data_IF_541206124946
#
_entry.id   IF_541206124946
#
_cell.length_a   1.000
_cell.length_b   1.000
_cell.length_c   1.000
_cell.angle_alpha   90.00
_cell.angle_beta   90.00
_cell.angle_gamma   90.00
#
_symmetry.space_group_name_H-M   'P 1'
#
loop_
_entity.id
_entity.type
_entity.pdbx_description
1 polymer ?
#
# COMPACT_ATOMS: atom_id res chain seq x y z
N UNK A 1 0.96 18.99 -19.82
CA UNK A 1 0.26 18.38 -21.07
C UNK A 1 -0.86 18.76 -20.62
N UNK A 2 -1.97 18.17 -21.42
CA UNK A 2 -3.48 18.17 -20.89
C UNK A 2 -4.35 16.74 -21.38
N UNK A 3 -5.02 16.43 -20.35
CA UNK A 3 -5.88 15.24 -20.13
C UNK A 3 -7.75 15.90 -20.40
N UNK A 4 -7.92 15.33 -21.49
CA UNK A 4 -9.43 15.96 -22.04
C UNK A 4 -10.07 14.36 -22.36
N UNK A 5 -11.55 14.87 -22.34
CA UNK A 5 -12.11 13.01 -22.24
C UNK A 5 -12.11 12.39 -21.15
N UNK A 6 -11.71 12.99 -19.61
CA UNK A 6 -12.18 12.24 -18.79
C UNK A 6 -13.54 12.19 -18.17
N UNK A 7 -14.03 11.46 -17.23
CA UNK A 7 -14.75 11.58 -15.91
C UNK A 7 -14.71 11.62 -14.87
N UNK A 8 -14.66 11.97 -14.10
CA UNK A 8 -14.79 11.89 -12.54
C UNK A 8 -15.66 10.54 -12.03
N UNK A 9 -15.36 10.87 -10.87
CA UNK A 9 -15.90 9.49 -9.90
C UNK A 9 -17.33 9.94 -10.24
N UNK A 10 -18.52 10.76 -10.34
CA UNK A 10 -19.62 10.92 -10.74
C UNK A 10 -20.02 10.74 -11.87
N UNK A 11 -19.01 10.34 -12.82
CA UNK A 11 -19.16 10.06 -14.35
C UNK A 11 -19.37 11.59 -15.34
N UNK A 12 -19.16 12.81 -14.51
CA UNK A 12 -19.46 14.45 -15.20
C UNK A 12 -17.71 14.46 -15.93
N UNK A 13 -17.96 14.95 -17.10
CA UNK A 13 -16.82 15.36 -17.63
C UNK A 13 -15.97 16.30 -16.92
N UNK A 14 -14.82 15.80 -16.94
CA UNK A 14 -13.53 16.28 -16.37
C UNK A 14 -12.45 16.57 -16.97
N UNK A 15 -11.35 17.62 -17.46
CA UNK A 15 -9.88 18.00 -18.06
C UNK A 15 -9.02 18.01 -16.81
N UNK A 16 -7.77 17.71 -16.91
CA UNK A 16 -6.90 18.31 -16.34
C UNK A 16 -5.54 18.89 -16.93
N UNK A 17 -5.43 20.18 -16.57
CA UNK A 17 -4.03 20.46 -16.85
C UNK A 17 -2.50 20.98 -16.18
N UNK A 18 -1.72 19.90 -16.80
CA UNK A 18 -0.47 19.65 -16.12
C UNK A 18 0.82 20.65 -16.65
N UNK A 19 1.41 21.25 -15.77
CA UNK A 19 2.87 21.83 -15.62
C UNK A 19 3.39 21.47 -14.34
N UNK A 20 4.93 21.58 -15.15
CA UNK A 20 5.93 21.42 -14.39
C UNK A 20 5.54 19.75 -13.79
N UNK A 21 5.04 19.29 -13.96
CA UNK A 21 4.55 17.94 -13.22
C UNK A 21 3.79 17.95 -12.03
N UNK A 22 3.11 19.22 -11.65
CA UNK A 22 1.75 19.32 -11.03
C UNK A 22 0.52 19.93 -11.58
N UNK A 23 -0.51 19.12 -10.69
CA UNK A 23 -1.67 19.96 -11.44
C UNK A 23 -1.72 20.76 -11.53
N UNK A 24 -2.12 21.90 -12.51
CA UNK A 24 -2.36 23.48 -13.15
C UNK A 24 -3.52 23.19 -12.81
N UNK A 25 -4.67 23.05 -13.21
CA UNK A 25 -6.11 23.70 -13.52
C UNK A 25 -6.88 22.41 -13.56
N UNK A 26 -8.10 21.56 -12.65
CA UNK A 26 -9.22 21.09 -13.12
C UNK A 26 -10.07 21.40 -13.73
N UNK A 27 -11.22 21.18 -14.45
CA UNK A 27 -12.11 21.55 -14.77
C UNK A 27 -12.81 21.26 -16.14
N UNK A 28 -13.15 21.79 -17.08
CA UNK A 28 -13.79 21.56 -18.57
C UNK A 28 -13.46 22.59 -19.30
N UNK A 29 -13.25 22.61 -20.56
CA UNK A 29 -13.09 23.67 -21.43
C UNK A 29 -11.27 24.21 -21.01
N UNK A 30 -10.44 23.53 -20.76
CA UNK A 30 -9.14 23.48 -20.55
C UNK A 30 -8.28 24.05 -21.47
N UNK A 31 -8.75 23.67 -22.82
CA UNK A 31 -7.78 23.79 -23.94
C UNK A 31 -7.01 24.88 -24.46
N UNK A 32 -7.61 26.07 -23.89
CA UNK A 32 -7.38 27.25 -24.27
C UNK A 32 -5.68 27.67 -22.86
N UNK A 33 -5.16 26.99 -21.91
CA UNK A 33 -4.18 26.70 -21.21
C UNK A 33 -3.27 26.19 -22.08
N UNK A 34 -3.43 25.03 -22.61
CA UNK A 34 -2.20 24.33 -23.88
C UNK A 34 -1.59 25.39 -24.76
N UNK A 35 -0.54 25.11 -24.71
CA UNK A 35 0.43 25.67 -25.91
C UNK A 35 0.10 24.88 -26.97
N UNK A 36 0.87 25.34 -28.25
CA UNK A 36 0.08 24.44 -29.62
C UNK A 36 1.36 23.28 -29.65
N UNK A 37 2.24 23.52 -29.12
CA UNK A 37 2.98 21.75 -29.00
C UNK A 37 2.95 21.23 -27.54
N UNK A 38 1.86 21.47 -26.93
CA UNK A 38 1.72 20.65 -25.54
C UNK A 38 1.09 19.34 -26.13
N UNK A 39 1.91 18.33 -25.04
CA UNK A 39 1.13 17.05 -25.18
C UNK A 39 -0.67 16.56 -24.49
N UNK A 40 -1.13 16.21 -26.08
CA UNK A 40 -3.00 16.37 -24.98
C UNK A 40 -3.33 14.61 -25.11
N UNK A 41 -3.58 14.34 -24.11
CA UNK A 41 -3.93 13.04 -23.88
C UNK A 41 -5.28 12.62 -24.29
N UNK A 42 -6.10 11.96 -24.55
CA UNK A 42 -7.11 11.64 -24.81
C UNK A 42 -7.78 10.58 -23.84
N UNK A 43 -8.37 10.56 -22.62
CA UNK A 43 -9.17 9.62 -21.96
C UNK A 43 -10.02 8.77 -22.48
N UNK A 44 -10.27 9.34 -23.70
CA UNK A 44 -11.85 7.94 -24.32
C UNK A 44 -12.96 7.83 -23.36
N UNK A 45 -13.24 8.86 -22.62
CA UNK A 45 -14.25 8.69 -21.61
C UNK A 45 -14.25 7.78 -20.19
N UNK A 46 -13.24 7.43 -20.46
CA UNK A 46 -12.31 6.46 -18.61
C UNK A 46 -12.49 7.57 -17.43
N UNK A 47 -12.81 6.92 -16.32
CA UNK A 47 -12.95 7.54 -15.16
C UNK A 47 -11.23 7.92 -14.86
N UNK A 48 -11.10 8.98 -14.56
CA UNK A 48 -9.76 9.54 -13.39
C UNK A 48 -9.77 9.49 -12.29
N UNK A 49 -9.23 8.62 -11.99
CA UNK A 49 -8.95 8.80 -10.50
C UNK A 49 -7.42 9.23 -10.14
N UNK A 50 -6.89 10.13 -8.53
CA UNK A 50 -5.66 10.03 -8.17
C UNK A 50 -5.19 9.17 -7.94
N UNK A 51 -3.77 8.69 -8.29
CA UNK A 51 -3.34 7.70 -8.37
C UNK A 51 -2.68 7.04 -7.11
N UNK A 52 -2.79 5.48 -7.20
CA UNK A 52 -2.48 4.87 -5.77
C UNK A 52 -1.61 5.28 -4.77
N UNK A 53 -1.36 5.20 -4.16
CA UNK A 53 0.07 5.02 -2.64
C UNK A 53 -0.28 3.72 -1.94
N UNK A 54 0.44 3.33 -2.27
CA UNK A 54 0.74 1.76 -0.84
C UNK A 54 2.20 1.95 0.27
N UNK A 55 1.10 1.68 0.91
CA UNK A 55 1.83 1.86 2.44
C UNK A 55 3.09 0.24 2.64
N UNK A 56 2.54 -0.47 2.00
CA UNK A 56 3.14 -1.58 2.51
C UNK A 56 3.37 -2.68 1.09
N UNK A 57 4.52 -2.79 0.66
CA UNK A 57 4.99 -3.20 -0.60
C UNK A 57 6.59 -3.91 -0.27
N UNK A 58 6.82 -4.77 -1.05
CA UNK A 58 8.36 -5.31 -1.15
C UNK A 58 8.99 -5.63 -2.52
N UNK A 59 9.75 -5.06 -3.03
CA UNK A 59 10.42 -4.93 -4.40
C UNK A 59 12.18 -5.83 -3.98
N UNK A 60 11.97 -6.40 -2.98
CA UNK A 60 12.62 -7.36 -2.68
C UNK A 60 14.65 -7.30 -3.05
N UNK A 61 15.14 -5.75 -2.99
CA UNK A 61 15.94 -5.30 -3.57
C UNK A 61 16.61 -4.62 -1.91
N UNK A 62 18.19 -4.80 -1.48
CA UNK A 62 19.03 -5.69 -2.27
C UNK A 62 18.93 -7.37 -1.71
N UNK A 63 19.43 -8.36 -2.62
CA UNK A 63 19.26 -9.60 -1.80
C UNK A 63 18.47 -10.94 -2.09
N UNK A 64 17.11 -10.21 -2.58
CA UNK A 64 15.83 -11.15 -2.95
C UNK A 64 15.55 -10.76 -4.78
N UNK A 65 16.61 -10.46 -5.29
CA UNK A 65 16.38 -10.03 -7.05
C UNK A 65 15.87 -10.79 -7.83
N UNK A 66 15.87 -12.13 -7.16
CA UNK A 66 15.37 -13.27 -8.03
C UNK A 66 13.86 -13.43 -7.84
N UNK A 67 13.25 -12.73 -6.88
CA UNK A 67 12.01 -13.07 -6.52
C UNK A 67 11.30 -11.59 -7.37
N UNK A 68 12.03 -10.67 -7.16
CA UNK A 68 11.92 -9.54 -7.62
C UNK A 68 12.65 -8.42 -7.42
N UNK A 69 13.31 -7.62 -8.27
CA UNK A 69 13.87 -6.10 -8.22
C UNK A 69 13.12 -4.72 -8.21
N UNK A 70 13.68 -3.93 -8.02
CA UNK A 70 13.14 -2.13 -7.80
C UNK A 70 12.65 -2.05 -9.79
N UNK A 71 12.61 -2.44 -10.40
CA UNK A 71 12.01 -2.47 -12.18
C UNK A 71 11.01 -3.02 -11.71
N UNK A 72 11.01 -4.47 -12.03
CA UNK A 72 9.91 -5.15 -12.36
C UNK A 72 8.66 -4.59 -11.28
N UNK A 73 9.23 -4.53 -9.61
CA UNK A 73 8.56 -4.14 -8.44
C UNK A 73 7.67 -2.41 -9.28
N UNK A 74 8.65 -1.62 -9.89
CA UNK A 74 8.36 -0.33 -9.89
C UNK A 74 6.99 -0.47 -11.35
N UNK A 75 7.23 -2.12 -12.34
CA UNK A 75 6.56 -1.83 -13.36
C UNK A 75 4.89 -2.28 -12.92
N UNK A 76 5.25 -3.20 -12.00
CA UNK A 76 3.76 -3.92 -11.46
C UNK A 76 3.32 -2.81 -10.79
N UNK A 77 4.13 -2.23 -9.80
CA UNK A 77 2.76 -0.63 -9.11
C UNK A 77 2.60 0.05 -9.86
N UNK A 78 3.24 0.37 -11.52
CA UNK A 78 2.52 1.35 -12.56
C UNK A 78 1.73 0.86 -13.36
N UNK A 79 1.34 -0.78 -13.48
CA UNK A 79 0.30 -1.32 -14.12
C UNK A 79 -0.58 -1.45 -13.08
N UNK A 80 -0.34 -1.47 -11.62
CA UNK A 80 -1.34 -1.37 -11.02
C UNK A 80 -2.43 -0.08 -10.24
N UNK A 81 -1.79 1.22 -11.04
CA UNK A 81 -2.05 2.83 -10.83
C UNK A 81 -1.62 3.17 -9.70
N UNK A 82 -0.35 2.58 -9.34
CA UNK A 82 0.72 3.09 -8.18
C UNK A 82 1.70 4.04 -8.73
N UNK A 83 1.74 4.97 -8.17
CA UNK A 83 3.08 6.12 -8.38
C UNK A 83 3.83 6.35 -7.28
N UNK A 84 3.43 5.97 -6.24
CA UNK A 84 3.96 5.64 -4.91
C UNK A 84 3.87 4.52 -3.68
N UNK A 85 4.90 3.99 -3.65
CA UNK A 85 5.24 2.53 -2.35
C UNK A 85 6.01 2.87 -1.23
N UNK A 86 5.51 2.23 -0.23
CA UNK A 86 6.07 2.29 0.98
C UNK A 86 6.70 0.74 1.00
N UNK A 87 8.14 1.00 1.04
CA UNK A 87 8.91 -0.45 1.31
C UNK A 87 9.32 -1.15 2.29
N UNK A 88 9.15 -2.41 2.78
CA UNK A 88 9.13 -2.82 3.93
C UNK A 88 11.23 -3.31 3.91
N UNK A 89 11.62 -3.59 5.52
CA UNK A 89 13.11 -3.82 5.11
C UNK A 89 13.70 -4.99 5.08
N UNK A 90 12.98 -6.31 4.96
CA UNK A 90 13.22 -7.37 5.11
C UNK A 90 13.97 -7.79 3.56
N UNK A 91 14.51 -7.06 3.40
CA UNK A 91 15.86 -7.58 2.72
C UNK A 91 17.24 -8.38 3.03
N UNK A 92 17.84 -8.54 1.97
CA UNK A 92 19.58 -8.92 2.86
C UNK A 92 20.54 -8.51 1.67
N UNK A 93 21.20 -7.93 2.61
CA UNK A 93 20.78 -7.53 4.28
C UNK A 93 19.51 -6.73 4.31
N UNK A 94 19.23 -6.82 6.23
CA UNK A 94 18.13 -6.35 6.42
C UNK A 94 18.48 -4.37 6.51
N UNK A 95 17.64 -3.90 5.63
CA UNK A 95 17.62 -2.08 5.31
C UNK A 95 17.31 -1.53 6.94
N UNK A 96 18.53 -1.48 8.08
CA UNK A 96 18.85 -0.94 9.03
C UNK A 96 19.35 0.53 9.15
N UNK A 97 19.32 0.92 8.06
CA UNK A 97 19.91 1.96 8.12
C UNK A 97 19.86 2.96 6.75
N UNK A 98 19.74 4.13 7.36
CA UNK A 98 19.15 5.36 6.51
C UNK A 98 20.24 5.25 5.06
N UNK A 99 21.31 4.80 4.93
CA UNK A 99 21.97 5.23 3.86
C UNK A 99 21.93 3.27 2.81
N UNK A 100 21.43 2.56 3.28
CA UNK A 100 21.21 1.73 2.85
C UNK A 100 19.62 1.54 2.20
N UNK A 101 18.57 2.71 2.68
CA UNK A 101 17.10 2.77 2.25
C UNK A 101 17.26 4.22 1.66
N UNK A 102 17.93 5.11 1.43
CA UNK A 102 18.32 6.06 -0.12
C UNK A 102 19.01 5.65 -1.09
N UNK A 103 19.66 4.35 -0.82
CA UNK A 103 20.10 3.63 -2.15
C UNK A 103 19.10 3.13 -2.98
N UNK A 104 17.58 2.62 -2.10
CA UNK A 104 16.73 1.89 -3.00
C UNK A 104 15.43 2.76 -3.36
N UNK A 105 15.54 4.29 -2.62
CA UNK A 105 14.71 5.31 -3.16
C UNK A 105 15.41 5.62 -4.47
N UNK A 106 16.68 6.11 -4.32
CA UNK A 106 17.79 6.74 -5.73
C UNK A 106 17.26 5.38 -6.75
N UNK A 107 17.54 4.34 -6.66
CA UNK A 107 17.16 3.41 -7.50
C UNK A 107 15.99 3.47 -7.99
N UNK A 108 15.24 3.64 -7.59
CA UNK A 108 13.54 3.50 -7.72
C UNK A 108 13.09 4.75 -8.62
N UNK A 109 14.18 6.20 -8.32
CA UNK A 109 13.60 7.39 -8.77
C UNK A 109 14.06 7.36 -10.07
N UNK A 110 15.48 6.43 -10.34
CA UNK A 110 16.23 6.01 -11.40
C UNK A 110 15.53 5.63 -12.78
N UNK A 111 15.33 4.76 -12.22
CA UNK A 111 13.60 3.60 -13.11
C UNK A 111 12.52 4.91 -13.53
N UNK A 112 12.17 5.72 -12.32
CA UNK A 112 11.37 6.64 -12.76
C UNK A 112 9.39 6.21 -13.10
N UNK A 113 9.41 4.85 -12.56
CA UNK A 113 8.12 4.94 -12.99
C UNK A 113 7.18 4.43 -12.00
N UNK A 114 7.61 4.68 -10.96
CA UNK A 114 7.00 4.89 -9.01
C UNK A 114 8.00 5.12 -7.98
N UNK A 115 7.54 6.81 -7.40
CA UNK A 115 8.82 6.28 -6.53
C UNK A 115 8.69 5.66 -5.15
N UNK A 116 9.40 5.33 -4.37
CA UNK A 116 9.54 4.84 -3.48
C UNK A 116 10.06 5.33 -1.72
N UNK A 117 9.38 5.23 -0.81
CA UNK A 117 10.08 5.32 0.25
C UNK A 117 10.27 3.83 1.11
N UNK A 118 11.60 3.96 1.50
CA UNK A 118 12.22 2.36 2.05
C UNK A 118 12.26 2.61 3.24
N UNK A 119 11.53 1.58 4.27
CA UNK A 119 11.58 1.80 5.82
C UNK A 119 12.91 1.07 6.19
N UNK A 120 13.22 1.90 7.27
CA UNK A 120 14.38 0.83 8.07
C UNK A 120 13.81 -0.06 9.33
N UNK A 121 14.40 -0.79 9.87
CA UNK A 121 14.18 -2.09 10.94
C UNK A 121 14.17 -1.65 11.84
N UNK A 122 13.12 -2.14 12.77
CA UNK A 122 13.20 -1.77 14.51
C UNK A 122 14.44 -1.64 15.04
N UNK A 123 14.81 -3.47 15.02
CA UNK A 123 15.83 -3.69 15.41
C UNK A 123 16.72 -3.91 14.55
N UNK A 124 17.99 -3.54 14.86
CA UNK A 124 19.49 -4.19 13.84
C UNK A 124 19.36 -5.25 13.11
N UNK A 125 19.04 -5.64 12.19
CA UNK A 125 19.04 -6.66 11.17
C UNK A 125 18.40 -8.12 12.00
N UNK A 126 17.01 -7.30 12.09
CA UNK A 126 16.12 -8.04 12.81
C UNK A 126 16.49 -9.09 14.26
N UNK A 127 17.86 -8.48 14.81
CA UNK A 127 17.98 -9.30 15.89
C UNK A 127 16.78 -9.12 16.86
N UNK A 128 16.12 -8.42 16.99
CA UNK A 128 14.94 -8.45 18.23
C UNK A 128 15.31 -7.92 19.52
N UNK A 129 16.56 -7.14 19.39
CA UNK A 129 16.95 -6.25 20.86
C UNK A 129 17.56 -5.29 20.72
N UNK A 130 18.87 -5.07 19.44
CA UNK A 130 19.52 -4.01 19.29
C UNK A 130 18.94 -2.66 18.19
N UNK A 131 18.45 -1.30 19.26
CA UNK A 131 17.62 -0.46 18.56
C UNK A 131 18.47 0.76 19.00
N UNK A 132 20.18 1.15 19.05
CA UNK A 132 20.40 2.23 18.91
C UNK A 132 21.29 3.13 18.05
N UNK A 133 20.82 1.79 16.85
CA UNK A 133 20.85 2.74 15.47
C UNK A 133 19.38 3.84 15.27
N UNK A 134 18.50 3.56 15.95
CA UNK A 134 17.20 4.41 15.93
C UNK A 134 17.65 5.96 16.20
N UNK A 135 18.48 5.36 17.54
CA UNK A 135 19.38 7.35 17.58
C UNK A 135 20.00 7.99 16.89
N UNK A 136 20.40 7.81 16.01
CA UNK A 136 20.88 8.00 14.74
C UNK A 136 20.63 8.29 13.95
N UNK A 137 19.62 8.09 13.03
CA UNK A 137 18.64 8.17 11.71
C UNK A 137 18.05 9.78 11.92
N UNK A 138 18.02 9.73 10.43
CA UNK A 138 18.01 11.14 10.40
C UNK A 138 16.47 12.14 10.27
N UNK A 139 16.28 13.15 10.33
CA UNK A 139 14.71 13.83 10.29
C UNK A 139 14.00 12.56 8.76
N UNK A 140 14.84 12.68 7.61
CA UNK A 140 14.34 12.37 6.45
C UNK A 140 13.88 10.93 6.78
N UNK A 141 14.25 10.25 7.49
CA UNK A 141 13.55 8.46 7.74
C UNK A 141 12.40 8.57 8.83
N UNK A 142 11.13 7.87 8.13
CA UNK A 142 10.00 8.75 8.82
C UNK A 142 9.23 7.39 9.51
N UNK A 143 9.79 6.13 8.76
CA UNK A 143 8.61 4.97 9.32
C UNK A 143 9.70 3.93 9.37
N UNK A 144 9.41 3.31 10.74
CA UNK A 144 10.36 1.52 10.79
C UNK A 144 9.50 1.08 10.95
N UNK A 145 10.00 -0.28 10.82
CA UNK A 145 9.20 -1.60 10.96
C UNK A 145 9.87 -2.83 11.05
N UNK A 146 9.65 -3.97 11.73
CA UNK A 146 9.88 -4.86 11.70
C UNK A 146 9.10 -6.20 10.82
N UNK A 147 8.74 -5.95 9.60
CA UNK A 147 8.21 -6.47 8.90
C UNK A 147 8.22 -8.30 8.75
N UNK A 148 7.31 -9.05 8.92
CA UNK A 148 7.58 -10.40 9.17
C UNK A 148 7.90 -10.85 10.23
N UNK A 149 8.35 -10.25 11.15
CA UNK A 149 8.70 -10.41 12.28
C UNK A 149 7.73 -10.13 13.78
N UNK A 150 7.55 -8.75 13.82
CA UNK A 150 7.13 -7.99 15.07
C UNK A 150 8.85 -8.06 16.14
N UNK A 151 8.63 -7.18 17.36
CA UNK A 151 9.63 -7.57 18.02
C UNK A 151 8.61 -7.87 19.21
N UNK A 152 9.49 -8.91 19.75
CA UNK A 152 9.12 -10.09 20.56
C UNK A 152 9.42 -9.20 22.16
N UNK A 153 10.49 -8.77 22.44
CA UNK A 153 10.36 -8.30 23.96
C UNK A 153 10.02 -7.03 24.01
N UNK A 154 9.01 -7.44 25.02
CA UNK A 154 8.19 -5.95 25.42
C UNK A 154 9.18 -4.33 25.66
N UNK A 155 10.43 -4.81 26.47
CA UNK A 155 11.05 -3.35 26.95
C UNK A 155 12.19 -2.87 25.66
N UNK A 156 12.34 -3.87 24.81
CA UNK A 156 12.82 -3.24 23.76
C UNK A 156 11.72 -2.55 22.74
N UNK A 157 10.37 -3.33 22.71
CA UNK A 157 9.56 -2.22 21.90
C UNK A 157 9.20 -0.65 22.27
N UNK A 158 9.15 -0.93 23.86
CA UNK A 158 9.06 0.25 24.78
C UNK A 158 9.35 1.26 24.45
N UNK A 159 11.09 0.71 24.43
CA UNK A 159 11.83 1.98 24.12
C UNK A 159 12.13 2.15 23.10
N UNK A 160 11.83 0.96 22.02
CA UNK A 160 12.07 1.82 19.90
C UNK A 160 10.81 3.01 20.11
N UNK A 161 9.48 2.74 20.93
CA UNK A 161 8.44 3.59 20.75
C UNK A 161 9.03 5.18 21.76
N UNK A 162 10.05 5.25 22.45
CA UNK A 162 10.13 6.15 23.54
C UNK A 162 11.27 7.18 22.56
N UNK A 163 12.02 6.12 21.68
CA UNK A 163 12.92 7.26 20.51
C UNK A 163 12.08 7.68 19.70
N UNK A 164 11.01 7.14 18.98
CA UNK A 164 10.25 7.07 17.99
C UNK A 164 9.49 8.51 18.24
N UNK A 165 8.96 8.67 19.68
CA UNK A 165 8.34 9.89 19.85
C UNK A 165 9.18 10.94 19.44
N UNK A 166 10.36 10.59 20.12
CA UNK A 166 11.29 11.90 20.16
C UNK A 166 12.03 12.16 18.79
N UNK A 167 11.95 11.09 17.85
CA UNK A 167 12.26 11.98 16.33
C UNK A 167 11.40 11.84 15.43
N UNK A 168 10.19 11.92 15.79
CA UNK A 168 9.00 12.11 14.76
C UNK A 168 8.84 11.24 14.02
N UNK A 169 9.00 9.92 14.55
CA UNK A 169 9.24 8.98 13.37
C UNK A 169 7.43 7.54 14.06
N UNK A 170 7.02 7.34 12.68
CA UNK A 170 6.04 6.46 12.77
C UNK A 170 6.51 4.83 13.14
N UNK A 171 6.10 4.12 14.23
CA UNK A 171 5.90 3.25 13.94
C UNK A 171 5.25 2.25 12.80
N UNK A 172 5.47 1.43 12.00
CA UNK A 172 4.26 0.24 11.64
C UNK A 172 4.95 -0.84 11.95
N UNK A 173 4.03 -1.40 12.31
CA UNK A 173 3.67 -2.96 12.99
C UNK A 173 2.90 -4.22 12.21
N UNK A 174 3.86 -5.38 11.67
CA UNK A 174 3.62 -6.51 11.67
C UNK A 174 3.07 -7.35 12.41
N UNK A 175 2.09 -7.38 13.30
CA UNK A 175 1.44 -8.04 14.84
C UNK A 175 1.31 -9.01 14.57
N UNK A 176 2.52 -10.02 15.31
CA UNK A 176 2.60 -11.48 15.28
C UNK A 176 3.50 -12.01 16.19
N UNK A 177 2.69 -12.20 17.26
CA UNK A 177 3.53 -12.94 18.40
C UNK A 177 3.94 -14.31 18.15
N UNK A 178 5.41 -14.15 17.88
CA UNK A 178 5.98 -15.66 17.60
C UNK A 178 6.06 -16.84 18.44
N UNK A 179 5.82 -16.50 19.84
CA UNK A 179 5.86 -17.61 20.50
C UNK A 179 4.43 -18.45 20.67
N UNK A 180 3.32 -17.41 20.56
CA UNK A 180 1.77 -18.11 19.91
C UNK A 180 1.16 -18.33 18.89
N UNK A 181 1.91 -17.98 17.42
CA UNK A 181 1.56 -17.94 16.43
C UNK A 181 1.70 -19.48 15.93
N UNK A 182 2.58 -20.30 16.31
CA UNK A 182 2.83 -21.67 15.82
C UNK A 182 1.25 -22.68 16.59
N UNK A 183 0.68 -22.14 17.19
CA UNK A 183 -0.67 -22.94 17.91
C UNK A 183 -1.76 -21.94 17.74
N UNK A 184 -1.67 -20.91 17.63
CA UNK A 184 -3.48 -19.80 17.56
C UNK A 184 -2.56 -18.73 16.82
N UNK A 185 -2.41 -18.68 15.69
CA UNK A 185 -2.23 -17.43 14.68
C UNK A 185 -3.05 -16.31 14.88
N UNK A 186 -4.17 -16.01 14.98
CA UNK A 186 -5.86 -15.54 15.50
C UNK A 186 -5.13 -14.49 16.67
N UNK A 187 -4.53 -15.29 17.83
CA UNK A 187 -4.67 -14.88 19.08
C UNK A 187 -2.82 -13.93 19.30
N UNK A 188 -1.95 -14.23 18.39
CA UNK A 188 -0.82 -13.91 18.43
C UNK A 188 -0.92 -12.00 17.23
N UNK A 189 -1.85 -12.17 16.57
CA UNK A 189 -1.97 -10.74 15.92
C UNK A 189 -2.86 -9.75 17.09
N UNK A 190 -3.86 -10.51 17.39
CA UNK A 190 -4.57 -9.76 18.74
C UNK A 190 -3.74 -9.20 19.86
N UNK A 191 -2.94 -9.86 20.65
CA UNK A 191 -2.03 -9.71 21.60
C UNK A 191 -1.19 -8.76 20.63
N UNK A 192 -0.81 -8.94 20.04
CA UNK A 192 0.26 -8.01 19.69
C UNK A 192 0.17 -6.93 19.03
N UNK A 193 -1.27 -6.54 18.61
CA UNK A 193 -2.18 -5.50 18.63
C UNK A 193 -2.44 -4.38 19.56
N UNK A 194 -2.98 -5.15 20.51
CA UNK A 194 -3.44 -4.53 21.56
C UNK A 194 -1.84 -3.69 22.93
N UNK A 195 -0.93 -4.57 22.21
CA UNK A 195 0.51 -4.15 23.67
C UNK A 195 1.09 -2.73 22.46
N UNK A 196 1.35 -3.25 21.01
CA UNK A 196 1.59 -1.99 20.23
C UNK A 196 0.33 -0.82 20.21
N UNK A 197 -0.54 -0.88 20.14
CA UNK A 197 -1.93 0.16 20.63
C UNK A 197 -1.83 1.01 21.91
N UNK A 198 -1.20 -0.23 22.94
CA UNK A 198 -1.09 0.66 24.48
C UNK A 198 -0.11 1.38 24.08
N UNK A 199 1.43 0.97 23.39
CA UNK A 199 2.45 1.74 24.08
C UNK A 199 2.39 2.70 22.75
N UNK A 200 1.40 3.11 21.47
CA UNK A 200 1.19 3.85 21.17
C UNK A 200 0.27 5.32 22.00
N UNK A 201 -0.45 4.70 22.53
CA UNK A 201 -1.41 5.08 23.52
C UNK A 201 -0.43 6.49 25.12
N UNK A 202 0.71 5.37 25.38
CA UNK A 202 1.47 5.93 26.21
C UNK A 202 2.26 6.90 26.07
N UNK A 203 2.84 6.22 24.94
CA UNK A 203 4.17 7.31 24.26
C UNK A 203 3.88 8.41 23.63
N UNK A 204 2.61 8.76 23.15
CA UNK A 204 1.65 9.34 22.49
C UNK A 204 2.39 8.99 20.76
N UNK A 205 3.19 8.09 20.39
CA UNK A 205 3.90 8.03 19.29
C UNK A 205 3.14 7.66 18.13
N UNK A 206 3.12 7.74 17.23
CA UNK A 206 2.59 7.73 16.06
C UNK A 206 2.19 6.09 15.57
N UNK A 207 1.65 5.54 15.29
CA UNK A 207 1.48 3.62 14.98
C UNK A 207 0.57 3.54 14.04
N UNK A 208 1.08 2.77 13.40
CA UNK A 208 0.65 1.88 12.20
C UNK A 208 0.44 0.53 11.85
N UNK A 209 -0.74 0.49 12.22
CA UNK A 209 -1.04 -1.11 12.04
C UNK A 209 -1.17 -1.81 10.73
N UNK A 210 0.20 -2.58 10.43
CA UNK A 210 -0.18 -3.54 8.94
C UNK A 210 -1.41 -4.29 9.06
N UNK A 211 -1.35 -4.23 7.02
CA UNK A 211 -2.56 -5.66 7.24
C UNK A 211 -3.21 -6.32 8.22
N UNK A 212 -3.90 -5.50 9.02
CA UNK A 212 -4.83 -6.19 9.98
C UNK A 212 -5.78 -7.41 9.19
N UNK A 213 -5.80 -8.28 10.05
CA UNK A 213 -7.06 -9.53 9.59
C UNK A 213 -8.15 -9.71 10.46
N UNK A 214 -7.90 -9.64 11.20
CA UNK A 214 -9.18 -10.04 12.36
C UNK A 214 -9.84 -9.05 12.87
N UNK A 215 -10.75 -9.55 13.35
CA UNK A 215 -11.46 -8.59 14.27
C UNK A 215 -11.24 -8.16 15.58
N UNK A 216 -10.72 -9.42 16.31
CA UNK A 216 -10.08 -8.80 17.53
C UNK A 216 -8.65 -7.39 17.46
N UNK A 217 -8.35 -7.50 16.26
CA UNK A 217 -7.03 -6.62 16.33
C UNK A 217 -8.03 -5.10 15.89
N UNK A 218 -8.86 -5.35 14.69
CA UNK A 218 -9.99 -4.09 14.89
C UNK A 218 -10.49 -3.50 15.77
N UNK A 219 -11.06 -4.20 16.87
CA UNK A 219 -11.97 -3.82 17.64
C UNK A 219 -10.61 -3.46 18.53
N UNK A 220 -9.47 -3.52 18.82
CA UNK A 220 -8.51 -3.27 19.90
C UNK A 220 -7.56 -1.68 19.28
N UNK A 221 -7.66 -1.42 17.95
CA UNK A 221 -7.24 -0.42 17.03
C UNK A 221 -8.74 0.64 17.39
N UNK A 222 -9.33 0.41 17.11
CA UNK A 222 -10.94 1.19 17.50
C UNK A 222 -10.83 1.92 19.45
N UNK A 223 -10.40 0.69 19.90
CA UNK A 223 -10.78 1.64 21.33
C UNK A 223 -9.52 2.71 21.69
N UNK A 224 -8.17 2.07 21.26
CA UNK A 224 -7.18 2.85 21.35
C UNK A 224 -7.45 4.17 20.33
N UNK A 225 -8.15 4.56 18.98
CA UNK A 225 -8.35 5.37 18.29
C UNK A 225 -9.30 5.95 19.76
N UNK A 226 -10.27 6.05 20.11
CA UNK A 226 -11.32 6.45 21.01
C UNK A 226 -10.55 6.83 22.22
N UNK A 227 -9.59 6.24 22.61
CA UNK A 227 -8.63 6.76 23.45
C UNK A 227 -7.75 7.79 23.64
N UNK A 228 -7.95 8.18 21.98
CA UNK A 228 -7.02 9.57 21.60
C UNK A 228 -5.76 8.77 20.76
N UNK A 229 -5.26 7.54 20.99
CA UNK A 229 -4.14 6.94 20.84
C UNK A 229 -4.05 7.72 18.75
N UNK A 230 -2.38 7.91 18.47
CA UNK A 230 -2.23 8.13 17.39
C UNK A 230 -2.08 7.07 16.44
N UNK A 231 -2.91 6.25 16.53
CA UNK A 231 -3.10 4.92 15.81
C UNK A 231 -3.73 5.02 14.06
N UNK A 232 -2.82 4.23 12.88
CA UNK A 232 -3.93 4.02 12.07
C UNK A 232 -3.61 2.88 11.73
N UNK A 233 -4.54 2.36 10.89
CA UNK A 233 -4.35 0.93 10.01
C UNK A 233 -4.69 0.79 9.02
N UNK A 234 -4.13 -0.61 8.41
CA UNK A 234 -4.00 -0.94 6.56
C UNK A 234 -5.01 -1.93 7.02
N UNK A 235 -5.66 -2.76 5.59
CA UNK A 235 -6.34 -3.60 5.16
C UNK A 235 -5.84 -4.20 3.70
N UNK A 236 -5.62 -5.53 3.35
CA UNK A 236 -5.56 -5.84 2.44
C UNK A 236 -6.51 -6.37 1.52
N UNK A 237 -6.17 -6.28 -0.04
CA UNK A 237 -7.17 -6.90 -1.29
C UNK A 237 -7.58 -8.41 -1.12
N UNK A 238 -6.65 -8.99 -0.43
CA UNK A 238 -6.77 -10.38 -0.41
C UNK A 238 -7.54 -10.91 1.02
N UNK A 239 -7.23 -10.00 2.10
CA UNK A 239 -8.24 -10.44 3.26
C UNK A 239 -9.41 -9.74 3.24
N UNK A 240 -9.59 -8.63 2.12
CA UNK A 240 -11.42 -8.19 2.47
C UNK A 240 -11.96 -9.53 1.11
N UNK A 241 -11.04 -10.46 0.30
CA UNK A 241 -11.81 -11.25 -0.91
C UNK A 241 -11.90 -12.59 -0.35
N UNK A 242 -10.58 -13.22 0.07
CA UNK A 242 -10.90 -14.52 0.52
C UNK A 242 -11.29 -14.75 1.98
N UNK A 243 -12.01 -15.87 2.16
CA UNK A 243 -11.87 -16.72 3.32
C UNK A 243 -11.15 -18.24 3.81
N UNK A 244 -11.34 -18.38 4.77
CA UNK A 244 -10.43 -19.86 5.03
C UNK A 244 -10.93 -21.10 4.70
N UNK A 245 -12.22 -20.78 3.84
CA UNK A 245 -13.19 -21.95 3.33
C UNK A 245 -12.97 -21.96 2.06
N UNK A 246 -12.48 -20.60 1.61
CA UNK A 246 -12.92 -20.97 -0.21
C UNK A 246 -11.29 -20.46 -0.59
N UNK A 247 -10.06 -20.45 0.32
CA UNK A 247 -8.85 -20.37 -0.10
C UNK A 247 -7.87 -20.53 1.17
N UNK A 248 -7.28 -21.43 0.67
CA UNK A 248 -6.12 -22.14 1.50
C UNK A 248 -4.41 -21.49 0.89
N UNK A 249 -4.53 -20.24 0.44
CA UNK A 249 -3.27 -19.27 -0.21
C UNK A 249 -2.53 -19.22 1.11
N UNK A 250 -1.30 -19.52 1.03
CA UNK A 250 -0.36 -19.19 2.43
C UNK A 250 -0.15 -17.82 2.23
N UNK A 251 -0.76 -16.75 2.58
CA UNK A 251 -0.29 -15.64 3.08
C UNK A 251 0.36 -15.44 4.90
N UNK A 252 0.71 -13.94 4.96
CA UNK A 252 1.18 -13.97 6.07
C UNK A 252 0.45 -12.48 6.65
N UNK A 253 -0.26 -11.84 7.36
CA UNK A 253 -1.15 -12.86 8.23
C UNK A 253 -2.16 -13.85 6.94
N UNK A 254 -3.16 -15.25 8.04
CA UNK A 254 -3.44 -15.96 6.76
C UNK A 254 -4.27 -15.39 6.79
N UNK A 255 -5.31 -16.28 5.64
CA UNK A 255 -6.77 -15.52 5.21
C UNK A 255 -6.97 -16.31 6.35
N UNK A 256 -8.52 -15.50 6.65
CA UNK A 256 -9.44 -15.58 8.01
C UNK A 256 -10.68 -16.02 7.63
N UNK A 257 -11.53 -16.13 8.49
CA UNK A 257 -13.15 -16.26 8.73
C UNK A 257 -14.41 -15.56 7.82
N UNK A 258 -15.16 -15.95 7.66
CA UNK A 258 -16.22 -14.87 7.05
C UNK A 258 -16.42 -13.81 7.78
N UNK A 259 -16.43 -13.98 9.17
CA UNK A 259 -16.66 -13.25 10.45
C UNK A 259 -15.95 -11.85 10.36
N UNK A 260 -14.12 -12.84 10.34
CA UNK A 260 -13.09 -11.47 10.43
C UNK A 260 -13.16 -10.74 8.80
N UNK A 261 -13.85 -11.40 7.64
CA UNK A 261 -13.81 -10.29 6.35
C UNK A 261 -14.81 -9.45 6.40
N UNK A 262 -16.12 -10.14 7.76
CA UNK A 262 -17.07 -9.04 7.57
C UNK A 262 -16.77 -7.90 8.35
N UNK A 263 -15.92 -8.16 9.58
CA UNK A 263 -15.19 -6.95 10.28
C UNK A 263 -14.74 -5.95 9.68
N UNK A 264 -13.85 -6.63 8.73
CA UNK A 264 -12.60 -5.53 7.85
C UNK A 264 -13.61 -4.02 7.18
N UNK A 265 -14.50 -5.07 6.25
CA UNK A 265 -15.55 -4.63 5.18
C UNK A 265 -16.46 -3.32 6.31
N UNK A 266 -16.69 -3.61 7.58
CA UNK A 266 -17.22 -2.89 8.47
C UNK A 266 -16.52 -1.97 8.91
N UNK A 267 -15.07 -1.89 9.29
CA UNK A 267 -14.32 -1.62 9.47
C UNK A 267 -13.99 0.08 8.60
N UNK A 268 -14.06 -0.42 7.36
CA UNK A 268 -13.57 0.37 6.26
C UNK A 268 -15.19 1.60 6.05
N UNK A 269 -16.23 0.82 6.38
CA UNK A 269 -17.73 1.59 6.36
C UNK A 269 -17.34 2.52 7.63
N UNK A 270 -17.10 2.30 8.68
CA UNK A 270 -17.41 2.76 10.01
C UNK A 270 -16.15 3.44 10.53
N UNK A 271 -14.97 3.79 8.96
CA UNK A 271 -13.98 4.67 9.04
C UNK A 271 -13.26 4.45 10.00
N UNK A 272 -12.90 3.01 10.53
CA UNK A 272 -11.62 2.67 11.60
C UNK A 272 -10.80 2.38 10.68
N UNK A 273 -10.89 1.55 9.31
CA UNK A 273 -9.62 1.49 8.34
C UNK A 273 -9.55 2.96 7.68
N UNK A 274 -7.61 2.80 7.83
CA UNK A 274 -7.44 4.14 7.58
C UNK A 274 -6.74 3.82 6.03
N UNK A 275 -6.25 2.94 5.50
CA UNK A 275 -5.85 2.61 4.35
C UNK A 275 -5.95 1.31 3.76
N UNK A 276 -5.82 0.90 2.34
CA UNK A 276 -5.93 -0.38 2.14
C UNK A 276 -4.36 -0.56 1.00
N UNK A 277 -3.82 -1.27 1.87
CA UNK A 277 -2.32 -1.61 0.68
C UNK A 277 -1.93 -2.81 0.35
N UNK A 278 -1.43 -3.12 -0.17
CA UNK A 278 -1.10 -4.47 -1.29
C UNK A 278 -0.69 -5.54 0.00
N UNK A 279 0.24 -5.49 0.24
CA UNK A 279 1.59 -6.21 0.84
C UNK A 279 1.59 -7.09 -0.07
N UNK A 280 2.19 -6.70 -1.50
CA UNK A 280 2.96 -7.13 -2.19
C UNK A 280 4.31 -7.97 -2.37
N UNK A 281 3.98 -9.42 -2.03
CA UNK A 281 5.06 -9.95 -1.22
C UNK A 281 5.58 -11.17 -2.65
N UNK A 282 6.06 -10.90 -2.97
CA UNK A 282 6.73 -11.52 -4.78
C UNK A 282 7.53 -13.18 -3.71
N UNK A 283 6.87 -13.82 -4.77
CA UNK A 283 8.29 -15.12 -4.72
C UNK A 283 7.78 -16.28 -5.70
N UNK A 284 9.02 -16.80 -6.14
CA UNK A 284 9.40 -17.46 -6.88
C UNK A 284 8.48 -18.87 -6.77
N UNK A 285 7.98 -19.83 -7.82
CA UNK A 285 7.46 -20.95 -7.64
C UNK A 285 8.15 -21.82 -6.46
N UNK A 286 9.59 -21.94 -6.44
CA UNK A 286 10.36 -22.60 -6.19
C UNK A 286 10.26 -22.56 -4.55
N UNK A 287 10.33 -21.13 -3.73
CA UNK A 287 10.09 -20.44 -2.79
C UNK A 287 8.19 -20.75 -2.47
N UNK A 288 7.11 -20.68 -3.15
CA UNK A 288 6.14 -21.23 -2.97
C UNK A 288 5.94 -22.51 -2.49
N UNK A 289 6.52 -23.77 -3.46
CA UNK A 289 6.05 -25.41 -3.42
C UNK A 289 7.48 -25.47 -1.34
N UNK A 290 8.15 -24.27 -1.44
CA UNK A 290 8.50 -24.48 0.31
C UNK A 290 7.93 -24.08 1.04
N UNK A 291 6.77 -23.39 0.88
CA UNK A 291 5.75 -22.88 2.08
C UNK A 291 5.83 -21.71 2.10
N UNK A 292 6.63 -20.75 1.44
CA UNK A 292 6.76 -19.17 1.59
C UNK A 292 5.46 -18.29 1.50
N UNK A 293 5.04 -17.39 2.83
CA UNK A 293 3.93 -17.09 2.61
C UNK A 293 4.18 -15.52 1.75
N UNK A 294 3.28 -15.17 1.39
CA UNK A 294 3.27 -14.06 0.33
C UNK A 294 2.50 -14.58 -0.93
N UNK A 295 1.93 -13.24 -1.75
CA UNK A 295 1.31 -13.24 -3.12
C UNK A 295 2.07 -11.43 -3.55
N UNK A 296 1.78 -11.86 -5.07
CA UNK A 296 1.73 -10.75 -5.60
C UNK A 296 0.29 -9.52 -5.84
N UNK A 297 0.34 -8.63 -5.52
CA UNK A 297 -1.19 -7.96 -5.11
C UNK A 297 -1.02 -6.61 -5.73
N UNK A 298 0.51 -5.37 -6.17
CA UNK A 298 -0.18 -4.61 -7.01
C UNK A 298 -1.19 -4.25 -8.45
N UNK A 299 -0.57 -5.30 -8.87
CA UNK A 299 -1.65 -5.15 -10.24
C UNK A 299 -3.14 -5.13 -10.01
N UNK A 300 -3.29 -6.16 -8.95
CA UNK A 300 -4.72 -6.93 -8.88
C UNK A 300 -6.03 -5.73 -7.76
N UNK A 301 -5.09 -5.31 -7.09
CA UNK A 301 -5.39 -4.50 -5.92
C UNK A 301 -6.84 -3.36 -6.12
N UNK A 302 -6.36 -2.78 -7.03
CA UNK A 302 -7.59 -1.84 -7.22
C UNK A 302 -9.03 -2.38 -8.42
N UNK A 303 -8.99 -3.63 -9.13
CA UNK A 303 -9.46 -4.28 -9.71
C UNK A 303 -10.57 -4.95 -8.23
N UNK A 304 -9.54 -5.93 -7.30
CA UNK A 304 -10.08 -6.10 -6.37
C UNK A 304 -11.12 -6.12 -5.35
N UNK A 305 -10.60 -4.58 -5.03
CA UNK A 305 -10.70 -3.37 -4.04
C UNK A 305 -12.47 -3.29 -4.49
N UNK A 306 -12.33 -2.26 -6.26
CA UNK A 306 -13.92 -2.18 -7.03
C UNK A 306 -14.32 -3.01 -6.80
N UNK A 307 -14.58 -4.11 -7.34
CA UNK A 307 -15.07 -5.28 -7.43
C UNK A 307 -15.93 -5.91 -5.78
N UNK A 308 -14.86 -5.74 -5.08
CA UNK A 308 -15.54 -6.15 -4.05
C UNK A 308 -16.06 -5.35 -2.86
N UNK A 309 -15.61 -3.88 -2.86
CA UNK A 309 -16.32 -2.79 -1.78
C UNK A 309 -17.44 -2.19 -2.69
N UNK A 310 -17.21 -1.64 -4.19
CA UNK A 310 -18.10 -1.17 -4.45
C UNK A 310 -19.68 -1.75 -5.06
N UNK A 311 -18.98 -2.65 -6.26
CA UNK A 311 -19.87 -3.83 -7.02
C UNK A 311 -20.58 -4.43 -6.41
N UNK A 312 -20.21 -5.20 -5.12
CA UNK A 312 -20.77 -6.24 -4.33
C UNK A 312 -21.47 -5.76 -3.01
N UNK A 313 -20.23 -4.55 -2.38
CA UNK A 313 -20.84 -3.80 -0.50
C UNK A 313 -21.73 -2.98 -0.85
N UNK A 314 -21.43 -2.39 -2.43
CA UNK A 314 -22.30 -0.96 -2.68
C UNK A 314 -21.70 0.35 -1.80
N UNK A 315 -20.27 0.21 -1.40
CA UNK A 315 -19.70 1.01 -0.92
C UNK A 315 -19.66 2.66 -2.17
N UNK A 316 -19.28 3.58 -2.22
CA UNK A 316 -18.97 4.11 -2.64
C UNK A 316 -17.35 4.69 -3.47
N UNK A 317 -17.75 5.12 -4.57
CA UNK A 317 -16.21 4.83 -4.98
C UNK A 317 -15.19 6.22 -4.84
N UNK A 318 -15.49 6.96 -4.00
CA UNK A 318 -14.78 8.37 -3.05
C UNK A 318 -14.06 7.59 -2.23
N UNK A 319 -15.42 6.41 -1.45
CA UNK A 319 -14.39 6.21 -0.23
C UNK A 319 -13.17 5.23 -0.52
N UNK A 320 -13.26 4.46 -1.90
CA UNK A 320 -11.97 3.62 -2.43
C UNK A 320 -10.89 4.73 -2.59
N UNK A 321 -10.91 5.04 -3.49
CA UNK A 321 -10.26 6.60 -3.75
C UNK A 321 -9.39 6.91 -2.45
N UNK A 322 -10.27 7.14 -1.34
CA UNK A 322 -9.85 7.55 -0.40
C UNK A 322 -8.72 6.84 0.72
N UNK A 323 -9.18 5.41 0.55
CA UNK A 323 -8.62 4.87 1.23
C UNK A 323 -7.21 3.87 0.07
N UNK A 324 -7.34 4.48 -0.79
CA UNK A 324 -6.38 3.81 -1.99
C UNK A 324 -5.50 4.77 -2.11
N UNK A 325 -5.90 6.43 -1.63
CA UNK A 325 -4.56 7.46 -2.56
C UNK A 325 -4.70 8.25 -1.75
N UNK A 326 -6.15 9.11 -1.34
CA UNK A 326 -5.73 10.88 -0.34
C UNK A 326 -5.56 10.27 0.94
N UNK A 327 -5.81 9.52 1.92
CA UNK A 327 -5.54 8.91 3.40
C UNK A 327 -4.26 8.12 3.56
N UNK A 328 -3.67 7.03 2.41
CA UNK A 328 -2.46 6.59 2.23
C UNK A 328 -1.05 7.99 1.79
N UNK A 329 -1.51 8.90 1.15
CA UNK A 329 -0.33 9.57 1.05
C UNK A 329 -0.21 10.78 2.69
N UNK A 330 -1.21 11.08 2.48
CA UNK A 330 -1.19 11.61 4.40
C UNK A 330 -0.73 11.02 4.92
N UNK A 331 -1.12 9.76 5.53
CA UNK A 331 0.26 9.51 6.48
C UNK A 331 1.83 9.34 6.11
N UNK A 332 1.80 9.10 5.07
CA UNK A 332 3.37 9.43 4.00
C UNK A 332 3.57 10.86 4.04
N UNK A 333 2.91 11.80 4.18
CA UNK A 333 3.14 13.32 4.26
C UNK A 333 3.62 13.57 2.81
N UNK A 334 2.75 13.05 1.72
CA UNK A 334 2.85 13.48 0.45
C UNK A 334 1.93 14.64 -0.04
N UNK A 335 2.60 15.34 -1.33
CA UNK A 335 1.67 16.32 -1.67
C UNK A 335 0.76 15.24 -3.18
N UNK A 336 0.31 14.17 -3.26
CA UNK A 336 0.12 13.11 -3.81
C UNK A 336 -1.60 12.68 -3.28
N UNK A 337 -1.91 11.99 -3.80
CA UNK A 337 -3.49 11.67 -3.84
C UNK A 337 -4.95 12.43 -3.91
N UNK A 338 -5.30 13.23 -4.50
CA UNK A 338 -5.61 13.97 -4.89
C UNK A 338 -5.54 15.10 -6.71
N UNK A 339 -7.00 14.84 -6.81
CA UNK A 339 -6.84 15.56 -8.55
C UNK A 339 -7.00 17.37 -8.11
N UNK A 340 -6.30 18.28 -7.44
CA UNK A 340 -6.56 19.52 -7.26
C UNK A 340 -5.01 19.97 -7.44
N UNK A 341 -5.51 21.60 -7.93
CA UNK A 341 -4.35 22.03 -8.79
C UNK A 341 -3.27 22.20 -7.55
N UNK A 342 -1.76 22.33 -7.73
CA UNK A 342 -0.68 22.44 -6.87
C UNK A 342 -0.25 20.63 -5.99
N UNK A 343 -0.82 19.81 -6.42
CA UNK A 343 -0.93 18.22 -5.90
C UNK A 343 0.33 17.91 -6.98
N UNK A 344 1.13 16.84 -7.08
CA UNK A 344 1.67 16.10 -7.95
C UNK A 344 0.32 15.73 -9.03
N UNK A 345 0.97 15.93 -10.37
CA UNK A 345 0.18 15.36 -11.41
C UNK A 345 0.44 13.82 -11.59
N UNK A 346 -0.39 13.38 -10.53
CA UNK A 346 -0.48 11.88 -10.44
C UNK A 346 -1.68 11.12 -10.68
N UNK A 347 -2.07 10.77 -11.36
CA UNK A 347 -3.61 10.19 -11.38
C UNK A 347 -3.32 8.95 -12.63
N UNK A 348 -4.75 8.05 -12.49
CA UNK A 348 -4.92 7.01 -13.02
C UNK A 348 -6.31 6.96 -14.05
N UNK A 349 -6.15 5.87 -15.10
CA UNK A 349 -7.33 6.08 -15.78
C UNK A 349 -7.90 4.83 -15.91
N UNK A 350 -9.23 4.49 -15.32
CA UNK A 350 -9.75 3.09 -15.50
C UNK A 350 -10.86 3.18 -15.80
N UNK A 351 -10.99 1.59 -16.15
CA UNK A 351 -12.30 1.55 -16.75
C UNK A 351 -13.15 0.40 -15.63
N UNK A 352 -14.24 1.50 -15.16
CA UNK A 352 -15.02 0.86 -14.14
C UNK A 352 -16.05 -0.14 -14.60
N UNK A 353 -16.64 -0.36 -16.27
CA UNK A 353 -17.44 -1.35 -16.50
C UNK A 353 -17.54 -2.41 -17.34
N UNK A 354 -16.26 -2.56 -17.88
CA UNK A 354 -15.59 -3.43 -18.29
C UNK A 354 -15.15 -4.72 -17.52
N UNK A 355 -15.55 -6.25 -17.93
CA UNK A 355 -15.37 -7.30 -16.38
C UNK A 355 -13.83 -7.37 -17.50
N UNK A 356 -12.65 -7.65 -16.94
CA UNK A 356 -11.86 -8.27 -17.11
C UNK A 356 -11.50 -9.87 -15.78
N UNK A 357 -10.38 -10.93 -17.15
CA UNK A 357 -10.28 -11.85 -16.20
C UNK A 357 -8.56 -11.71 -15.79
N UNK A 358 -8.16 -11.77 -14.60
CA UNK A 358 -6.94 -11.94 -14.39
C UNK A 358 -5.90 -13.14 -14.68
N UNK A 359 -4.95 -12.69 -15.61
CA UNK A 359 -4.52 -14.15 -15.96
C UNK A 359 -2.87 -13.44 -15.52
N UNK A 360 -2.02 -14.47 -14.81
CA UNK A 360 -1.63 -14.33 -14.14
C UNK A 360 0.05 -14.36 -14.82
N UNK A 361 0.42 -14.96 -16.17
CA UNK A 361 1.06 -14.75 -16.89
C UNK A 361 1.34 -13.30 -17.58
N UNK A 362 0.12 -12.95 -17.33
CA UNK A 362 0.60 -11.41 -17.95
C UNK A 362 0.53 -10.06 -16.90
N UNK A 363 1.38 -10.89 -15.78
CA UNK A 363 1.43 -9.64 -14.50
C UNK A 363 3.41 -9.01 -14.93
N UNK A 364 3.27 -8.02 -14.71
CA UNK A 364 4.75 -7.14 -14.95
C UNK A 364 5.52 -7.35 -13.78
N UNK A 365 4.87 -7.96 -12.80
CA UNK A 365 6.06 -8.42 -11.29
C UNK A 365 6.85 -9.63 -12.08
N UNK A 366 8.04 -9.55 -11.88
CA UNK A 366 8.75 -11.26 -12.23
C UNK A 366 8.09 -12.06 -11.55
N UNK A 367 7.66 -12.35 -10.44
CA UNK A 367 6.99 -13.48 -9.71
C UNK A 367 5.76 -13.53 -10.16
N UNK A 368 4.87 -14.24 -10.43
CA UNK A 368 3.22 -14.52 -10.35
C UNK A 368 2.38 -15.40 -9.83
N UNK A 369 3.17 -15.18 -8.03
CA UNK A 369 2.36 -15.93 -7.17
C UNK A 369 1.70 -15.65 -7.12
N UNK A 370 -0.05 -15.37 -7.02
CA UNK A 370 -1.17 -15.02 -6.77
C UNK A 370 -2.34 -15.77 -7.18
N UNK A 371 -3.29 -16.03 -5.88
CA UNK A 371 -4.45 -16.77 -6.05
C UNK A 371 -5.67 -16.06 -6.66
N UNK A 372 -5.53 -14.63 -7.62
CA UNK A 372 -6.26 -14.34 -8.09
C UNK A 372 -6.31 -14.67 -9.78
N UNK A 373 -5.79 -15.68 -10.07
CA UNK A 373 -5.70 -16.13 -11.39
C UNK A 373 -6.85 -17.14 -11.94
N UNK A 374 -7.55 -16.30 -12.86
CA UNK A 374 -8.63 -16.51 -13.69
C UNK A 374 -9.93 -16.41 -12.95
N UNK A 375 -9.62 -14.90 -11.97
CA UNK A 375 -10.54 -14.04 -11.16
C UNK A 375 -11.06 -13.13 -12.13
N UNK A 376 -12.51 -13.46 -12.07
CA UNK A 376 -13.01 -12.31 -13.31
C UNK A 376 -12.99 -10.68 -12.16
N UNK A 377 -12.91 -9.41 -12.34
CA UNK A 377 -13.07 -8.01 -11.54
C UNK A 377 -13.83 -6.93 -12.89
N UNK A 378 -14.15 -6.33 -12.05
CA UNK A 378 -13.91 -4.96 -12.47
C UNK A 378 -13.62 -3.84 -12.16
N UNK A 379 -12.88 -2.66 -12.73
CA UNK A 379 -12.34 -1.53 -12.25
C UNK A 379 -10.38 -1.64 -12.77
N UNK A 380 -10.64 -1.95 -14.58
CA UNK A 380 -9.36 -2.34 -15.01
C UNK A 380 -8.45 -1.28 -14.87
N UNK A 381 -7.32 -1.30 -14.47
CA UNK A 381 -6.20 0.44 -14.91
C UNK A 381 -6.24 0.17 -16.40
N UNK A 382 -6.59 1.61 -16.90
CA UNK A 382 -5.69 1.63 -18.67
C UNK A 382 -4.39 2.23 -18.58
N UNK A 383 -4.06 3.22 -17.59
CA UNK A 383 -2.74 4.49 -17.58
C UNK A 383 -2.70 4.93 -16.24
N UNK A 384 -1.65 4.83 -16.11
CA UNK A 384 -0.90 5.42 -14.87
C UNK A 384 0.02 6.42 -15.39
N UNK A 385 -0.38 7.76 -14.68
CA UNK A 385 0.43 9.11 -15.16
C UNK A 385 1.15 9.38 -13.73
N UNK A 386 1.97 9.70 -13.66
CA UNK A 386 2.83 10.55 -12.61
C UNK A 386 4.08 11.49 -12.89
N UNK A 387 3.52 12.22 -12.18
CA UNK A 387 4.29 14.07 -12.94
C UNK A 387 3.66 14.64 -13.84
N UNK A 388 2.87 14.13 -14.98
CA UNK A 388 2.36 14.51 -15.81
C UNK A 388 3.19 13.68 -17.03
N UNK A 389 3.70 12.27 -16.60
CA UNK A 389 4.20 11.33 -18.07
C UNK A 389 3.61 9.95 -17.53
N UNK A 390 2.76 9.72 -18.97
CA UNK A 390 2.46 8.09 -18.64
C UNK A 390 3.66 7.18 -18.17
N UNK A 391 3.55 6.59 -16.99
CA UNK A 391 4.12 5.50 -16.55
C UNK A 391 4.03 3.87 -16.76
N UNK A 392 2.72 4.12 -17.39
CA UNK A 392 2.16 3.07 -17.59
C UNK A 392 1.21 2.72 -18.63
N UNK A 393 0.47 1.86 -20.05
CA UNK A 393 -0.26 2.15 -20.39
C UNK A 393 -0.76 0.63 -21.05
N UNK A 394 -2.02 0.01 -20.74
CA UNK A 394 -2.26 -1.12 -21.21
C UNK A 394 -3.03 -1.42 -22.83
N UNK A 395 -2.31 -2.27 -23.14
CA UNK A 395 -1.98 -2.55 -24.29
C UNK A 395 -3.87 -2.97 -24.43
N UNK A 396 -4.40 -2.55 -26.21
CA UNK A 396 -5.64 -2.45 -26.62
C UNK A 396 -6.21 -3.92 -26.27
#
# INVERSE_FOLDING_TARGET
>A
MLLTNAVNTEGRPLEIYVKDGKIAAVGQDLSALAAENETVVDAGGLTVLPAFVDLHCHWRTPGFEYKEDIETGSRAAAAGGYTFVNLMPNTKPVCSSAAQALMVEQKAAEVGLCDANQTVSITENFDGVSIDHLKTLPASVKFITEDGHGVQDNATMARAFAICTQKDITVMSHAEDMEISPWDYRLAEDIETVRNCWLSEYYQTRLHMCHVSTRGALDAIRMAKLRGAPVTCEVTPHHLWFTNDTCDYRVNPPIRTADDVEALVEGIRTGIVDAIATDHAPHSEEDKLKGMAGMVGSETAFGVCYTKLCKQEGLPLELLVHLMSTRPAEILGLAKGQLEPGFDADFVLVDLDTPYTVEKEKLHSKSHNTPFDGVQLYGKVFATIKAGKITYQAEE
#
